data_IF_722365247212
#
_entry.id   IF_722365247212
#
_cell.length_a   1.000
_cell.length_b   1.000
_cell.length_c   1.000
_cell.angle_alpha   90.00
_cell.angle_beta   90.00
_cell.angle_gamma   90.00
#
_symmetry.space_group_name_H-M   'P 1'
#
loop_
_entity.id
_entity.type
_entity.pdbx_description
1 polymer ?
#
# COMPACT_ATOMS: atom_id res chain seq x y z
N UNK A 1 13.96 17.49 -14.98
CA UNK A 1 14.66 16.69 -14.16
C UNK A 1 14.24 15.40 -13.76
N UNK A 2 14.36 14.32 -14.22
CA UNK A 2 14.45 12.56 -14.36
C UNK A 2 14.63 12.44 -12.42
N UNK A 3 13.79 11.73 -11.77
CA UNK A 3 13.87 11.45 -10.58
C UNK A 3 13.22 9.94 -10.90
N UNK A 4 13.88 9.01 -9.86
CA UNK A 4 13.16 7.70 -9.35
C UNK A 4 13.23 7.76 -7.52
N UNK A 5 11.92 7.42 -7.01
CA UNK A 5 11.83 7.25 -5.66
C UNK A 5 12.08 5.78 -5.35
N UNK A 6 12.52 5.24 -4.44
CA UNK A 6 12.55 4.08 -3.62
C UNK A 6 12.01 4.05 -2.45
N UNK A 7 11.30 3.38 -1.99
CA UNK A 7 10.87 3.27 -0.68
C UNK A 7 10.63 1.85 -0.47
N UNK A 8 11.25 1.71 0.84
CA UNK A 8 11.19 0.51 1.74
C UNK A 8 11.00 0.53 3.08
N UNK A 9 9.88 -0.40 2.91
CA UNK A 9 8.97 -0.64 4.67
C UNK A 9 9.85 -1.45 5.68
N UNK A 10 9.93 -0.95 6.66
CA UNK A 10 10.63 -1.48 7.48
C UNK A 10 9.18 -1.31 8.67
N UNK A 11 8.42 -1.91 8.87
CA UNK A 11 7.43 -2.51 10.21
C UNK A 11 8.40 -2.89 11.67
N UNK A 12 7.76 -1.37 12.72
CA UNK A 12 8.01 -1.49 13.91
C UNK A 12 9.49 -0.91 14.04
N UNK A 13 9.77 -0.42 13.06
CA UNK A 13 11.02 0.63 13.04
C UNK A 13 10.89 1.98 13.25
N UNK A 14 11.67 2.20 14.09
CA UNK A 14 12.04 3.90 14.82
C UNK A 14 12.81 4.42 13.74
N UNK A 15 12.58 6.16 13.55
CA UNK A 15 13.30 6.59 12.25
C UNK A 15 14.95 6.22 12.28
N UNK A 16 15.46 6.07 13.43
CA UNK A 16 16.98 6.47 13.70
C UNK A 16 17.29 4.72 13.11
N UNK A 17 16.84 3.45 13.53
CA UNK A 17 16.96 2.34 12.92
C UNK A 17 16.59 2.19 11.59
N UNK A 18 15.66 3.23 10.96
CA UNK A 18 15.21 2.99 9.56
C UNK A 18 16.32 3.54 8.39
N UNK A 19 17.06 4.82 9.67
CA UNK A 19 18.12 5.50 8.93
C UNK A 19 19.31 4.71 8.32
N UNK A 20 19.94 4.26 9.93
CA UNK A 20 21.29 3.14 10.09
C UNK A 20 21.13 1.56 9.43
N UNK A 21 20.10 1.15 9.48
CA UNK A 21 19.60 -0.22 8.68
C UNK A 21 19.15 -0.28 7.49
N UNK A 22 18.18 0.60 6.70
CA UNK A 22 17.84 0.66 5.67
C UNK A 22 18.39 1.79 4.67
N UNK A 23 17.85 3.40 5.31
CA UNK A 23 18.29 4.44 4.30
C UNK A 23 19.91 4.95 4.09
N UNK A 24 20.97 4.46 4.77
CA UNK A 24 22.03 4.62 4.72
C UNK A 24 22.94 3.27 3.67
N UNK A 25 22.34 2.04 4.00
CA UNK A 25 22.63 0.96 3.46
C UNK A 25 22.24 1.11 1.60
N UNK A 26 21.10 1.74 1.90
CA UNK A 26 20.58 1.91 -0.01
C UNK A 26 21.19 2.60 -0.50
N UNK A 27 21.44 4.41 0.02
CA UNK A 27 22.01 5.23 0.06
C UNK A 27 23.26 5.22 -0.99
N UNK A 28 24.32 4.29 -0.05
CA UNK A 28 25.56 4.30 -0.45
C UNK A 28 25.18 2.83 -1.65
N UNK A 29 24.38 1.92 -1.64
CA UNK A 29 24.61 1.17 -2.74
C UNK A 29 24.07 2.00 -4.14
N UNK A 30 23.34 2.64 -4.29
CA UNK A 30 22.39 3.42 -4.80
C UNK A 30 23.03 4.56 -5.37
N UNK A 31 24.07 5.15 -4.88
CA UNK A 31 24.83 6.47 -4.94
C UNK A 31 25.82 5.68 -6.20
N UNK A 32 26.18 4.61 -6.33
CA UNK A 32 26.57 4.10 -7.58
C UNK A 32 26.19 3.74 -8.80
N UNK A 33 25.05 3.93 -8.66
CA UNK A 33 24.07 4.15 -10.27
C UNK A 33 24.32 5.26 -10.90
N UNK A 34 25.10 4.70 -12.60
CA UNK A 34 25.50 5.68 -13.41
C UNK A 34 24.22 6.80 -13.28
N UNK A 35 24.39 7.88 -13.91
CA UNK A 35 23.48 9.42 -14.00
C UNK A 35 22.89 9.59 -12.79
N UNK A 36 23.09 9.17 -11.55
CA UNK A 36 22.77 9.77 -10.34
C UNK A 36 23.34 11.00 -10.32
N UNK A 37 22.92 12.33 -9.72
CA UNK A 37 23.34 13.45 -9.21
C UNK A 37 23.43 13.67 -8.03
N UNK A 38 22.64 13.11 -7.43
CA UNK A 38 22.06 13.32 -5.97
C UNK A 38 21.15 12.37 -5.56
N UNK A 39 21.13 12.21 -4.19
CA UNK A 39 20.08 10.75 -3.15
C UNK A 39 19.58 11.60 -2.06
N UNK A 40 18.31 11.73 -1.68
CA UNK A 40 17.80 12.59 -0.70
C UNK A 40 17.31 11.45 -0.30
N UNK A 41 17.62 11.12 0.94
CA UNK A 41 16.59 10.03 2.23
C UNK A 41 16.44 10.81 3.28
N UNK A 42 15.06 9.88 3.26
CA UNK A 42 13.80 10.48 4.21
C UNK A 42 13.47 8.92 5.08
N UNK A 43 14.31 9.45 6.58
CA UNK A 43 13.67 8.44 7.82
C UNK A 43 12.74 8.59 8.22
N UNK A 44 11.30 8.37 8.25
CA UNK A 44 9.91 7.81 9.04
C UNK A 44 9.93 6.41 10.08
N UNK A 45 9.11 6.88 10.93
CA UNK A 45 8.74 5.43 11.65
C UNK A 45 8.24 4.55 10.47
N UNK A 46 8.97 3.08 10.41
CA UNK A 46 8.61 1.90 9.59
C UNK A 46 9.08 2.03 7.99
N UNK A 47 9.14 3.30 7.60
CA UNK A 47 10.00 3.43 6.33
C UNK A 47 11.33 4.68 5.71
N UNK A 48 11.85 3.66 4.77
CA UNK A 48 12.87 5.02 4.60
C UNK A 48 12.07 5.06 3.41
N UNK A 49 12.18 6.35 2.34
CA UNK A 49 12.22 7.19 1.24
C UNK A 49 13.15 7.74 0.84
N UNK A 50 14.34 7.28 -0.57
CA UNK A 50 15.48 7.94 -1.21
C UNK A 50 14.44 8.38 -2.18
N UNK A 51 15.05 9.48 -2.62
CA UNK A 51 14.52 10.07 -3.88
C UNK A 51 15.93 10.70 -4.81
N UNK A 52 15.99 9.77 -5.66
CA UNK A 52 17.40 9.83 -6.81
C UNK A 52 16.76 10.93 -7.52
N UNK A 53 18.00 12.14 -8.13
CA UNK A 53 17.66 12.89 -9.02
C UNK A 53 18.72 12.38 -9.94
N UNK A 54 18.96 12.29 -11.02
CA UNK A 54 19.37 12.15 -12.23
C UNK A 54 20.06 13.39 -13.03
N UNK A 55 20.94 13.21 -13.88
CA UNK A 55 21.00 14.17 -14.94
C UNK A 55 20.55 14.36 -15.77
N UNK A 56 20.35 15.49 -16.43
CA UNK A 56 19.61 15.83 -17.50
C UNK A 56 19.95 14.83 -18.46
N UNK A 57 18.65 14.38 -19.47
CA UNK A 57 19.23 13.45 -21.00
C UNK A 57 19.65 12.36 -20.49
N UNK A 58 19.73 11.81 -18.93
CA UNK A 58 19.51 10.25 -18.74
C UNK A 58 18.28 9.22 -19.49
N UNK A 59 19.00 8.75 -19.58
CA UNK A 59 17.99 7.16 -20.07
C UNK A 59 17.25 6.77 -19.30
N UNK A 60 15.82 7.47 -18.56
CA UNK A 60 15.48 6.67 -17.44
C UNK A 60 14.94 5.51 -17.34
N UNK A 61 14.55 4.09 -19.19
CA UNK A 61 14.48 2.96 -18.50
C UNK A 61 15.66 2.36 -18.20
N UNK A 62 16.84 2.72 -19.47
CA UNK A 62 17.92 2.51 -18.51
C UNK A 62 18.67 2.33 -16.88
N UNK A 63 18.21 3.94 -16.63
CA UNK A 63 18.21 4.31 -15.64
C UNK A 63 17.41 3.49 -14.25
N UNK A 64 16.35 3.00 -14.28
CA UNK A 64 15.44 1.85 -13.70
C UNK A 64 15.45 0.64 -13.88
N UNK A 65 15.88 -0.26 -14.86
CA UNK A 65 16.51 -1.30 -14.70
C UNK A 65 18.06 -0.89 -14.12
N UNK A 66 19.00 -0.43 -14.10
CA UNK A 66 20.16 -0.42 -13.15
C UNK A 66 20.03 -0.10 -11.96
N UNK A 67 18.93 0.97 -11.43
CA UNK A 67 18.25 0.99 -10.33
C UNK A 67 17.91 -0.23 -9.34
N UNK A 68 16.85 -1.00 -10.46
CA UNK A 68 16.46 -2.04 -9.85
C UNK A 68 17.40 -3.45 -9.23
N UNK A 69 18.50 -3.42 -10.77
CA UNK A 69 19.47 -4.16 -10.49
C UNK A 69 20.10 -4.05 -8.84
N UNK A 70 20.44 -3.09 -8.79
CA UNK A 70 21.28 -2.57 -7.62
C UNK A 70 20.25 -2.68 -6.32
N UNK A 71 18.76 -2.05 -6.26
CA UNK A 71 18.05 -2.58 -5.24
C UNK A 71 17.90 -4.38 -4.86
N UNK A 72 17.72 -5.08 -5.93
CA UNK A 72 17.50 -6.27 -6.01
C UNK A 72 18.92 -6.91 -5.40
N UNK A 73 20.12 -6.62 -5.65
CA UNK A 73 21.58 -6.83 -5.03
C UNK A 73 21.30 -6.24 -3.47
N UNK A 74 21.48 -5.21 -2.69
CA UNK A 74 20.82 -4.80 -1.49
C UNK A 74 20.12 -4.99 -1.13
N UNK A 75 19.04 -5.81 -1.47
CA UNK A 75 17.95 -6.32 -0.39
C UNK A 75 18.01 -7.77 0.24
N UNK A 76 19.25 -8.02 -0.27
CA UNK A 76 19.63 -9.19 1.02
C UNK A 76 20.55 -8.85 2.37
N UNK A 77 20.97 -7.32 2.26
CA UNK A 77 21.80 -6.07 3.29
C UNK A 77 21.29 -6.01 4.51
N UNK A 78 19.68 -6.12 3.93
CA UNK A 78 18.73 -5.20 4.30
C UNK A 78 17.95 -6.28 5.86
N UNK A 79 17.35 -6.16 7.03
CA UNK A 79 16.75 -6.69 8.02
C UNK A 79 15.82 -6.96 7.81
N UNK A 80 15.72 -8.69 8.06
CA UNK A 80 14.89 -9.98 7.25
C UNK A 80 13.05 -9.23 7.58
N UNK A 81 13.14 -8.54 8.04
CA UNK A 81 11.77 -7.48 8.45
C UNK A 81 11.65 -6.86 7.40
N UNK A 82 12.03 -6.05 6.73
CA UNK A 82 11.82 -5.38 5.32
C UNK A 82 11.07 -5.94 4.58
N UNK A 83 10.07 -5.32 3.86
CA UNK A 83 9.34 -5.75 2.85
C UNK A 83 10.42 -5.49 1.42
N UNK A 84 9.65 -5.90 0.37
CA UNK A 84 10.50 -5.71 -0.50
C UNK A 84 10.60 -4.24 -1.04
N UNK A 85 12.22 -3.66 -1.67
CA UNK A 85 11.56 -2.21 -1.92
C UNK A 85 11.26 -1.79 -3.20
N UNK A 86 10.46 -1.00 -3.28
CA UNK A 86 9.67 -1.08 -4.25
C UNK A 86 10.27 0.90 -4.88
N UNK A 87 10.50 0.46 -6.00
CA UNK A 87 10.63 1.76 -6.95
C UNK A 87 9.57 2.53 -7.87
N UNK A 88 9.73 3.94 -7.98
CA UNK A 88 8.77 4.74 -8.37
C UNK A 88 9.19 5.62 -9.06
N UNK A 89 9.10 5.79 -10.56
CA UNK A 89 10.08 6.75 -11.48
C UNK A 89 8.79 7.99 -10.76
N UNK A 90 9.52 8.77 -10.09
CA UNK A 90 8.86 10.41 -10.10
C UNK A 90 8.97 11.01 -11.38
N UNK A 91 7.77 11.59 -11.79
CA UNK A 91 7.81 12.64 -12.88
C UNK A 91 7.70 13.78 -12.90
N UNK A 92 8.23 15.01 -12.96
CA UNK A 92 7.35 16.25 -12.39
C UNK A 92 5.65 16.90 -13.36
N UNK A 93 6.24 15.55 -14.57
CA UNK A 93 4.74 15.97 -15.20
C UNK A 93 3.37 14.81 -14.50
N UNK A 94 3.69 14.44 -13.48
CA UNK A 94 2.48 14.28 -12.81
C UNK A 94 1.50 15.18 -12.33
N UNK A 95 1.71 16.53 -12.92
CA UNK A 95 0.75 17.27 -12.28
C UNK A 95 -0.47 17.14 -13.12
N UNK A 96 -1.64 16.63 -13.13
CA UNK A 96 -2.88 16.53 -14.22
C UNK A 96 -3.11 17.86 -14.78
N UNK A 97 -3.01 17.64 -16.14
CA UNK A 97 -2.70 19.11 -17.03
C UNK A 97 -4.25 18.86 -17.15
N UNK A 98 -4.99 18.48 -17.14
CA UNK A 98 -6.76 18.65 -16.56
C UNK A 98 -7.37 18.03 -15.53
N UNK A 99 -8.16 18.64 -14.62
CA UNK A 99 -8.72 18.48 -13.58
C UNK A 99 -10.38 18.41 -14.32
N UNK A 100 -11.15 17.62 -14.33
CA UNK A 100 -12.87 17.48 -14.73
C UNK A 100 -13.85 17.43 -13.68
N UNK A 101 -14.56 18.45 -13.21
CA UNK A 101 -15.54 17.74 -12.04
C UNK A 101 -16.46 17.31 -12.47
N UNK A 102 -16.85 16.32 -12.02
CA UNK A 102 -18.23 15.41 -12.47
C UNK A 102 -19.39 15.56 -11.99
N UNK A 103 -20.77 15.57 -12.24
CA UNK A 103 -21.64 15.69 -11.31
C UNK A 103 -22.90 15.17 -12.69
N UNK A 104 -24.39 14.67 -11.84
CA UNK A 104 -24.69 14.19 -12.53
C UNK A 104 -26.14 14.44 -11.72
N UNK A 105 -26.95 15.27 -12.51
CA UNK A 105 -28.94 15.37 -11.68
C UNK A 105 -29.43 14.36 -11.47
N UNK A 106 -30.03 14.23 -10.17
CA UNK A 106 -30.85 12.77 -10.05
C UNK A 106 -30.03 11.33 -9.62
N UNK A 107 -28.45 11.68 -9.64
CA UNK A 107 -27.37 10.24 -9.40
C UNK A 107 -27.61 10.44 -7.86
N UNK A 108 -27.38 9.21 -6.80
CA UNK A 108 -27.10 9.18 -5.62
C UNK A 108 -25.20 9.60 -5.61
N UNK A 109 -24.58 9.64 -4.55
CA UNK A 109 -23.23 9.91 -5.10
C UNK A 109 -22.51 8.51 -4.80
N UNK A 110 -22.75 7.44 -4.57
CA UNK A 110 -22.47 6.33 -5.20
C UNK A 110 -22.38 5.61 -6.51
N UNK A 111 -23.69 5.68 -7.29
CA UNK A 111 -24.05 5.76 -8.41
C UNK A 111 -23.54 6.66 -9.52
N UNK A 112 -22.89 7.82 -9.00
CA UNK A 112 -22.04 8.57 -9.32
C UNK A 112 -20.25 8.02 -9.54
N UNK A 113 -20.11 7.52 -8.06
CA UNK A 113 -18.74 6.85 -7.50
C UNK A 113 -18.67 5.80 -9.14
N UNK A 114 -19.85 4.98 -8.53
CA UNK A 114 -19.19 3.49 -9.54
C UNK A 114 -19.49 3.79 -11.33
N UNK A 115 -20.38 5.28 -11.57
CA UNK A 115 -20.31 5.46 -12.68
C UNK A 115 -18.73 5.98 -13.29
N UNK A 116 -18.32 6.96 -12.74
CA UNK A 116 -16.84 7.52 -12.78
C UNK A 116 -16.02 6.49 -12.76
N UNK A 117 -15.74 5.45 -11.78
CA UNK A 117 -14.63 4.47 -11.90
C UNK A 117 -15.06 3.30 -12.82
N UNK A 118 -15.87 2.74 -12.80
CA UNK A 118 -16.07 1.49 -13.92
C UNK A 118 -16.70 1.75 -15.16
N UNK A 119 -16.83 2.79 -15.92
CA UNK A 119 -17.43 3.82 -17.33
C UNK A 119 -15.93 4.56 -17.63
N UNK A 120 -16.48 5.85 -16.97
CA UNK A 120 -15.60 7.23 -17.12
C UNK A 120 -14.06 7.17 -17.21
N UNK A 121 -13.36 6.62 -15.92
CA UNK A 121 -11.79 6.32 -15.92
C UNK A 121 -11.41 5.49 -17.45
N UNK A 122 -12.34 4.24 -17.20
CA UNK A 122 -11.71 3.36 -18.38
C UNK A 122 -11.98 4.04 -19.60
N UNK A 123 -13.08 4.78 -20.14
CA UNK A 123 -13.17 5.03 -21.18
C UNK A 123 -12.21 6.38 -21.95
N UNK A 124 -12.07 7.49 -20.83
CA UNK A 124 -10.65 8.57 -21.09
C UNK A 124 -9.29 7.96 -20.99
N UNK A 125 -9.22 6.63 -20.20
CA UNK A 125 -7.52 6.17 -20.18
C UNK A 125 -7.25 5.36 -21.55
N UNK A 126 -8.43 4.98 -22.37
CA UNK A 126 -8.11 4.15 -23.47
C UNK A 126 -8.19 5.31 -24.55
N UNK A 127 -8.33 6.61 -24.68
CA UNK A 127 -8.43 7.36 -25.52
C UNK A 127 -6.84 7.78 -25.65
N UNK A 128 -6.34 8.14 -27.02
CA UNK A 128 -5.27 8.25 -27.36
C UNK A 128 -4.59 9.40 -26.87
N UNK A 129 -3.54 9.54 -26.95
CA UNK A 129 -2.67 10.64 -26.19
C UNK A 129 -2.55 11.13 -24.65
N UNK A 130 -3.48 10.39 -23.95
CA UNK A 130 -3.99 10.17 -22.08
C UNK A 130 -2.58 8.99 -21.61
N UNK A 131 -2.14 9.64 -20.78
CA UNK A 131 -1.03 8.45 -19.94
C UNK A 131 -1.80 7.93 -18.85
N UNK A 132 -1.80 8.96 -18.53
CA UNK A 132 -2.96 8.48 -17.09
C UNK A 132 -4.28 8.94 -17.10
N UNK A 133 -5.28 8.49 -15.84
CA UNK A 133 -6.54 9.51 -15.42
C UNK A 133 -6.89 8.53 -13.99
N UNK A 134 -6.96 9.71 -13.28
CA UNK A 134 -7.17 9.53 -11.61
C UNK A 134 -8.38 10.19 -11.47
N UNK A 135 -9.21 9.17 -10.59
CA UNK A 135 -10.53 10.07 -10.00
C UNK A 135 -9.94 10.03 -8.41
N UNK A 136 -10.93 11.06 -7.56
CA UNK A 136 -10.78 11.36 -6.71
C UNK A 136 -12.20 11.65 -5.93
N UNK A 137 -12.38 11.53 -4.70
CA UNK A 137 -13.71 11.80 -3.80
C UNK A 137 -14.71 10.64 -4.43
N UNK A 138 -14.25 9.73 -4.68
CA UNK A 138 -15.19 8.39 -5.22
C UNK A 138 -15.37 7.42 -3.60
N UNK A 139 -16.65 7.61 -3.48
CA UNK A 139 -17.11 6.56 -2.45
C UNK A 139 -17.45 5.40 -2.70
N UNK A 140 -17.01 4.49 -1.77
CA UNK A 140 -17.34 2.99 -1.92
C UNK A 140 -18.98 2.51 -1.14
N UNK A 141 -19.23 1.52 -1.28
CA UNK A 141 -20.20 1.22 -0.39
C UNK A 141 -19.37 -0.02 0.10
N UNK A 142 -19.22 0.40 1.60
CA UNK A 142 -19.12 -0.41 2.70
C UNK A 142 -20.23 -1.50 3.43
N UNK A 143 -20.16 -2.98 3.12
CA UNK A 143 -20.99 -3.44 4.13
C UNK A 143 -20.31 -3.77 5.37
N UNK A 144 -20.36 -2.94 6.49
CA UNK A 144 -19.83 -3.60 7.72
C UNK A 144 -20.47 -4.28 8.85
N UNK A 145 -19.91 -5.37 8.91
CA UNK A 145 -20.49 -6.78 9.57
C UNK A 145 -19.93 -6.36 10.66
N UNK A 146 -20.21 -6.31 12.13
CA UNK A 146 -20.21 -6.11 13.21
C UNK A 146 -20.84 -6.97 14.24
N UNK A 147 -19.92 -8.46 14.86
CA UNK A 147 -20.38 -9.44 16.09
C UNK A 147 -20.91 -8.85 17.28
N UNK A 148 -21.98 -9.27 17.30
CA UNK A 148 -22.85 -8.85 18.59
C UNK A 148 -22.39 -9.67 19.68
N UNK A 149 -21.69 -9.22 20.38
CA UNK A 149 -20.80 -9.55 21.61
C UNK A 149 -21.94 -10.22 22.50
N UNK A 150 -22.77 -9.95 22.75
CA UNK A 150 -23.61 -10.18 23.68
C UNK A 150 -24.75 -11.17 23.40
N UNK A 151 -24.87 -11.55 21.71
CA UNK A 151 -25.27 -12.69 21.37
C UNK A 151 -24.46 -13.83 21.51
N UNK A 152 -23.27 -13.82 21.19
CA UNK A 152 -22.15 -14.61 21.26
C UNK A 152 -22.08 -15.25 22.68
N UNK A 153 -22.07 -14.14 23.90
CA UNK A 153 -22.04 -14.60 24.93
C UNK A 153 -23.34 -15.19 25.88
N UNK A 154 -24.74 -14.82 24.96
CA UNK A 154 -25.90 -15.76 25.26
C UNK A 154 -25.82 -17.10 24.72
N UNK A 155 -25.23 -17.24 23.45
CA UNK A 155 -25.05 -19.16 22.76
C UNK A 155 -24.30 -19.43 23.65
N UNK A 156 -23.53 -18.83 24.05
CA UNK A 156 -22.12 -19.68 25.02
C UNK A 156 -22.70 -20.10 26.26
N UNK A 157 -23.61 -19.02 27.04
CA UNK A 157 -24.24 -19.36 28.27
C UNK A 157 -25.38 -20.75 28.08
N UNK A 158 -26.10 -20.75 27.09
CA UNK A 158 -26.59 -21.71 26.88
C UNK A 158 -26.26 -23.30 26.25
N UNK A 159 -25.09 -23.10 25.77
CA UNK A 159 -24.36 -23.95 24.96
C UNK A 159 -23.84 -24.52 26.49
N UNK A 160 -23.56 -23.82 27.26
CA UNK A 160 -22.52 -24.48 29.10
C UNK A 160 -24.08 -25.15 29.77
N UNK A 161 -25.37 -23.97 29.76
CA UNK A 161 -25.75 -25.12 30.32
C UNK A 161 -26.64 -26.35 29.84
N UNK A 162 -26.58 -26.60 28.87
CA UNK A 162 -26.80 -27.72 28.07
C UNK A 162 -25.93 -28.73 28.35
N UNK A 163 -24.87 -28.53 28.65
CA UNK A 163 -23.81 -29.71 28.69
C UNK A 163 -23.66 -29.92 30.00
N UNK A 164 -23.71 -29.04 30.76
CA UNK A 164 -23.66 -29.91 32.33
C UNK A 164 -25.11 -30.36 32.36
N UNK A 165 -26.49 -30.03 32.17
CA UNK A 165 -27.52 -30.95 31.82
C UNK A 165 -27.48 -32.22 31.38
N UNK A 166 -26.76 -32.41 29.99
CA UNK A 166 -26.35 -33.68 29.97
C UNK A 166 -25.16 -34.70 30.63
N UNK A 167 -24.19 -33.85 31.26
CA UNK A 167 -23.22 -34.38 32.00
C UNK A 167 -24.16 -34.64 33.59
N UNK A 168 -25.00 -34.09 34.26
CA UNK A 168 -25.68 -34.36 35.39
C UNK A 168 -26.57 -35.87 35.11
N UNK A 169 -27.32 -36.28 33.39
CA UNK A 169 -27.68 -37.07 33.47
C UNK A 169 -27.13 -37.96 32.91
N UNK A 170 -25.73 -37.82 32.25
CA UNK A 170 -24.69 -39.23 31.94
C UNK A 170 -24.48 -39.86 33.50
N UNK A 171 -24.16 -38.62 34.75
CA UNK A 171 -23.70 -39.14 35.80
C UNK A 171 -24.84 -39.85 36.48
N UNK A 172 -26.44 -39.83 36.12
CA UNK A 172 -27.72 -40.13 36.98
C UNK A 172 -27.24 -41.96 36.46
N UNK A 173 -26.91 -41.95 35.16
CA UNK A 173 -26.96 -42.86 34.56
C UNK A 173 -25.94 -44.09 34.93
N UNK A 174 -24.86 -43.87 35.23
CA UNK A 174 -23.76 -44.25 35.96
C UNK A 174 -23.76 -44.64 37.33
N UNK A 175 -24.59 -44.09 37.85
CA UNK A 175 -24.92 -43.87 39.72
C UNK A 175 -25.67 -45.05 39.72
N UNK A 176 -26.95 -45.91 38.63
CA UNK A 176 -28.07 -47.03 38.81
C UNK A 176 -27.50 -47.85 38.21
#
# INVERSE_FOLDING_TARGET
TPYLMVVTVYPGASPERVESEVSDVMENALGTVSGVESITATSAENYSLLLMKFAEGTDMNSAMVKTSNKVDQTASSLPGTCLTPSIIEYSLNMNAFMTVAVSREGSDVYDLSDFVDNTLVPYVGRTSGVSSVSANGLIEKMVQVQLNQDKIDEVNARLLELIDTQLADARAQLDD
#
